data_IF_280995143712
#
_entry.id   IF_280995143712
#
_cell.length_a   1.000
_cell.length_b   1.000
_cell.length_c   1.000
_cell.angle_alpha   90.00
_cell.angle_beta   90.00
_cell.angle_gamma   90.00
#
_symmetry.space_group_name_H-M   'P 1'
#
loop_
_entity.id
_entity.type
_entity.pdbx_description
1 polymer ?
#
# COMPACT_ATOMS: atom_id res chain seq x y z
CA UNK A 11 -7.99 20.42 9.42
CA UNK A 12 -8.93 17.66 6.89
CA UNK A 13 -8.27 14.62 9.23
CA UNK A 14 -8.05 12.07 6.43
CA UNK A 15 -5.21 13.58 4.38
CA UNK A 16 -1.64 12.45 5.39
CA UNK A 17 0.43 15.32 3.81
CA UNK A 18 3.91 13.93 2.73
CA UNK A 19 5.15 17.19 4.09
CA UNK A 20 4.93 15.75 7.53
CA UNK A 21 3.56 12.21 7.51
CA UNK A 22 6.42 9.78 6.67
CA UNK A 23 9.34 9.28 9.09
CA UNK A 24 12.52 7.83 7.61
CA UNK A 25 13.87 4.71 9.21
CA UNK A 26 17.02 4.28 7.19
CA UNK A 27 18.24 6.30 4.25
CA UNK A 28 21.54 5.92 2.51
CA UNK A 29 23.18 6.27 -0.88
CA UNK A 30 21.16 3.28 -2.25
CA UNK A 31 17.64 3.63 -0.88
CA UNK A 32 15.42 4.33 2.09
CA UNK A 33 12.71 2.91 4.21
CA UNK A 34 10.09 5.27 5.58
CA UNK A 35 7.24 4.32 7.97
CA UNK A 36 3.97 6.38 7.84
CA UNK A 37 2.87 8.03 11.11
CA UNK A 38 -0.09 6.33 12.87
CA UNK A 39 -3.61 6.70 11.54
CA UNK A 40 -5.25 7.00 14.97
CA UNK A 41 -2.46 9.38 16.06
CA UNK A 42 -3.62 11.92 13.53
CA UNK A 43 -7.30 11.80 14.30
CA UNK A 44 -9.10 9.46 16.64
CA UNK A 45 -11.79 9.41 13.96
CA UNK A 46 -9.43 6.96 12.19
CA UNK A 47 -9.35 4.80 15.32
CA UNK A 48 -10.22 1.55 13.54
CA UNK A 49 -7.03 1.83 11.51
CA UNK A 50 -4.92 1.73 14.72
CA UNK A 51 -3.67 -1.73 13.85
CA UNK A 52 -2.25 -0.97 10.38
CA UNK A 53 0.87 0.81 9.20
CA UNK A 54 2.16 1.62 5.73
CA UNK A 55 5.96 1.36 5.23
CA UNK A 56 7.54 2.39 1.87
CA UNK A 57 10.89 1.37 0.43
CA UNK A 58 12.86 2.24 -2.69
CA UNK A 59 16.28 1.19 -3.77
CA UNK A 60 18.66 1.90 -6.66
CA UNK A 61 19.21 -0.77 -9.43
CA UNK A 62 21.19 -3.94 -8.47
CA UNK A 63 21.04 -3.62 -4.68
CA UNK A 64 20.15 -5.92 -1.63
CA UNK A 65 18.40 -5.15 1.68
CA UNK A 66 20.16 -7.27 4.37
CA UNK A 67 18.42 -10.04 6.45
CA UNK A 68 15.83 -8.76 8.91
CA UNK A 69 12.58 -9.82 10.55
CA UNK A 70 9.74 -7.64 11.78
CA UNK A 71 7.05 -8.19 14.44
CA UNK A 72 4.37 -7.41 11.84
CA UNK A 73 2.54 -9.00 9.20
CA UNK A 74 3.61 -7.48 5.83
CA UNK A 75 1.80 -7.41 2.52
CA UNK A 76 4.36 -6.11 -0.05
CA UNK A 77 2.93 -4.47 -3.21
CA UNK A 78 5.44 -3.38 -5.88
CA UNK A 79 4.61 0.04 -7.24
CA UNK A 80 7.92 0.28 -9.48
CA UNK A 81 9.17 -3.11 -10.98
CA UNK A 82 11.36 -6.13 -10.28
CA UNK A 83 12.42 -7.39 -7.01
CA UNK A 84 13.24 -10.78 -5.74
CA UNK A 85 12.11 -11.79 -2.28
CA UNK A 86 13.37 -14.76 -0.34
CA UNK A 87 11.80 -15.77 2.93
CA UNK A 88 14.22 -17.97 4.95
CA UNK A 89 12.46 -20.52 7.18
CA UNK A 90 14.17 -22.07 10.38
CA UNK A 91 13.50 -25.59 9.27
CA UNK A 92 15.63 -25.32 6.15
CA UNK A 93 13.22 -24.13 3.70
CA UNK A 94 13.37 -21.06 1.61
CA UNK A 95 10.78 -19.41 -0.68
CA UNK A 96 11.85 -17.29 -3.68
CA UNK A 97 9.50 -14.88 -5.41
CA UNK A 98 10.12 -12.74 -8.42
CA UNK A 99 7.71 -9.91 -8.04
CA UNK A 100 6.99 -7.11 -10.58
CA UNK A 101 4.42 -4.40 -11.22
CA UNK A 102 1.39 -4.23 -13.37
CA UNK A 103 0.35 -6.95 -15.48
CA UNK A 104 2.14 -10.32 -16.31
CA UNK A 105 2.60 -13.62 -15.31
CA UNK A 106 4.38 -12.60 -12.55
CA UNK A 107 2.94 -11.15 -9.22
CA UNK A 108 3.16 -7.60 -7.79
CA UNK A 109 2.67 -8.69 -4.21
CA UNK A 110 3.48 -11.25 -1.51
CA UNK A 111 2.49 -11.66 2.17
CA UNK A 112 5.61 -12.03 4.33
CA UNK A 113 4.16 -13.72 7.50
CA UNK A 114 4.95 -12.02 10.84
CA UNK A 115 8.46 -12.78 12.09
CA UNK A 116 9.91 -14.49 8.93
CA UNK A 117 13.54 -13.50 8.04
CA UNK A 118 13.66 -12.18 4.48
CA UNK A 119 15.97 -10.27 2.16
CA UNK A 120 15.17 -8.35 -1.01
CA UNK A 121 17.32 -7.77 -4.09
CA UNK A 122 16.55 -5.36 -6.88
CA UNK A 123 17.90 -7.12 -9.98
CA UNK A 124 17.32 -4.41 -12.64
CA UNK A 125 20.51 -2.43 -13.71
CA UNK A 126 18.46 0.50 -14.99
CA UNK A 127 15.16 0.58 -12.86
CA UNK A 128 14.64 1.43 -9.23
CA UNK A 129 12.59 -0.74 -6.96
CA UNK A 130 9.64 1.00 -5.30
CA UNK A 131 7.68 -1.01 -2.64
CA UNK A 132 4.61 0.06 -0.59
CA UNK A 133 3.58 -2.33 2.24
CA UNK A 134 0.64 -2.62 4.60
CA UNK A 135 1.99 -3.94 7.86
CA UNK A 136 -0.27 -5.13 10.65
CA UNK A 137 1.92 -5.27 13.89
CA UNK A 138 1.64 -8.29 16.24
CA UNK A 139 2.77 -6.66 19.50
CA UNK A 140 1.40 -3.11 19.84
CA UNK A 141 0.81 -0.46 16.98
CA UNK A 142 4.53 0.15 16.34
CA UNK A 143 6.38 -1.93 13.73
CA UNK A 144 9.95 -2.96 14.71
CA UNK A 145 12.69 -4.23 12.46
CA UNK A 146 15.32 -6.60 13.74
CA UNK A 147 18.21 -6.50 11.27
CA UNK A 148 20.68 -9.37 11.61
CA UNK A 149 23.34 -7.39 9.80
CA UNK A 150 26.06 -5.64 11.69
CA UNK A 151 26.95 -2.64 9.74
CA UNK A 152 27.96 0.95 10.14
CA UNK A 153 24.54 2.24 10.82
CA UNK A 154 23.08 -0.44 12.96
CA UNK A 155 24.51 -3.36 14.75
CA UNK A 156 23.30 -6.91 14.89
CA UNK A 157 20.70 -7.68 17.62
CA UNK A 158 22.98 -10.67 18.52
CA UNK A 159 25.30 -8.00 19.94
CA UNK A 160 22.96 -7.15 22.81
CA UNK A 161 23.38 -10.63 24.32
CA UNK A 162 26.07 -10.85 26.99
CA UNK A 163 29.52 -12.04 26.37
CA UNK A 164 29.19 -15.25 28.35
CA UNK A 165 25.73 -16.18 26.52
CA UNK A 166 27.27 -15.57 23.10
CA UNK A 167 30.30 -17.80 23.88
CA UNK A 168 28.19 -20.66 25.30
CA UNK A 169 25.86 -20.43 22.31
CA UNK A 170 28.25 -20.28 19.38
CA UNK A 171 30.80 -22.30 21.45
CA UNK A 172 33.80 -20.14 20.82
CA UNK A 173 35.78 -17.54 22.79
CA UNK A 174 34.40 -14.01 22.40
CA UNK A 175 37.29 -12.69 20.31
CA UNK A 176 36.58 -15.40 17.69
CA UNK A 177 32.94 -14.34 17.42
CA UNK A 178 33.61 -10.57 17.33
CA UNK A 179 36.14 -11.11 14.51
CA UNK A 180 34.04 -13.44 12.37
CA UNK A 181 30.69 -11.71 13.08
CA UNK A 182 31.03 -8.06 14.15
CA UNK A 183 34.53 -6.67 13.39
CA UNK A 184 34.34 -2.84 12.81
CA UNK A 185 37.07 -3.58 10.40
CA UNK A 186 35.13 -5.14 7.43
CA UNK A 187 31.71 -3.63 7.69
CA UNK A 188 29.17 -2.92 5.06
CA UNK A 189 28.55 0.81 5.80
CA UNK A 190 24.62 0.11 5.83
CA UNK A 191 21.56 -2.24 5.27
CA UNK A 192 20.85 -1.53 1.55
CA UNK A 193 24.13 -2.65 0.18
CA UNK A 194 24.55 -3.02 -3.60
CA UNK A 195 25.64 -6.42 -4.82
CA UNK A 196 27.10 -7.08 -8.19
CA UNK A 197 25.60 -7.97 -11.51
CA UNK A 198 27.18 -11.45 -11.54
CA UNK A 199 26.13 -12.35 -7.88
CA UNK A 200 22.43 -11.82 -9.04
CA UNK A 201 22.13 -13.78 -12.18
CA UNK A 202 21.90 -17.25 -10.76
CA UNK A 203 19.26 -16.19 -8.20
CA UNK A 204 17.15 -14.29 -10.76
CA UNK A 205 16.66 -17.52 -12.79
CA UNK A 206 15.69 -19.66 -9.91
CA UNK A 207 13.17 -17.05 -8.72
CA UNK A 208 11.51 -16.42 -12.15
CA UNK A 209 11.02 -20.14 -12.68
CA UNK A 210 9.59 -20.71 -9.10
CA UNK A 211 7.17 -17.87 -9.07
CA UNK A 212 5.14 -18.18 -11.88
CA UNK A 220 -9.09 -8.12 -12.38
CA UNK A 221 -9.46 -4.71 -14.33
CA UNK A 222 -12.41 -2.22 -15.09
CA UNK A 223 -12.11 1.18 -16.76
CA UNK A 224 -11.99 2.74 -20.18
CA UNK A 225 -10.26 5.47 -22.20
CA UNK A 226 -9.62 7.82 -19.27
CA UNK A 227 -8.99 5.41 -16.41
CA UNK A 228 -8.34 1.95 -15.15
CA UNK A 229 -8.98 0.22 -11.84
CA UNK A 230 -7.53 -3.27 -10.96
CA UNK A 231 -8.83 -4.81 -7.71
CA UNK A 232 -7.49 -8.16 -6.26
CA UNK A 233 -8.19 -9.48 -2.63
CA UNK A 234 -6.49 -11.78 0.01
CA UNK A 235 -8.96 -13.57 2.05
CA UNK A 236 -6.60 -14.52 4.70
CA UNK A 237 -5.77 -10.93 5.63
CA UNK A 238 -9.24 -10.02 4.01
CA UNK A 239 -7.67 -6.93 2.32
CA UNK A 240 -8.29 -5.57 -1.20
CA UNK A 241 -5.32 -4.25 -3.34
CA UNK A 242 -6.58 -1.61 -5.79
CA UNK A 243 -4.38 -0.16 -8.54
CA UNK A 244 -5.83 2.77 -10.16
CA UNK A 245 -4.45 4.43 -13.18
CA UNK A 246 -6.08 7.56 -14.36
CA UNK A 247 -4.85 9.73 -17.10
CA UNK A 248 -4.98 13.68 -16.82
CA UNK A 249 -8.39 15.37 -16.73
CA UNK A 250 -10.23 12.16 -15.99
CA UNK A 251 -12.69 12.00 -13.05
CA UNK A 252 -13.55 8.91 -10.98
CA UNK A 253 -17.26 9.74 -10.51
CA UNK A 254 -18.88 10.11 -6.99
CA UNK A 255 -18.98 6.64 -5.37
CA UNK A 256 -18.47 4.84 -2.08
CA UNK A 257 -17.30 1.34 -0.99
CA UNK A 258 -19.89 -0.22 1.42
CA UNK A 259 -17.89 -1.53 4.47
CA UNK A 260 -14.22 -1.24 3.12
CA UNK A 261 -11.87 1.43 4.68
CA UNK A 262 -9.53 2.41 1.77
CA UNK A 263 -6.04 3.79 2.28
CA UNK A 264 -5.13 5.48 -1.06
CA UNK A 265 -1.44 6.26 -1.55
CA UNK A 266 -0.53 8.09 -4.75
CA UNK A 267 2.64 6.87 -6.52
CA UNK A 268 3.35 9.13 -9.50
CA UNK A 269 1.12 12.14 -10.31
CA UNK A 270 -1.22 14.76 -8.91
CA UNK A 271 -4.99 14.41 -8.26
CA UNK A 272 -7.63 16.47 -6.49
CA UNK A 273 -9.95 14.44 -4.13
CA UNK A 274 -13.31 15.30 -2.44
CA UNK A 275 -14.67 13.26 0.51
CA UNK A 276 -18.19 13.93 1.91
CA UNK A 277 -18.42 13.16 5.61
CA UNK A 278 -20.60 14.06 8.63
CA UNK A 279 -19.68 17.53 9.91
CA UNK A 280 -17.14 16.56 12.57
CA UNK A 281 -19.41 13.88 14.71
CA UNK A 282 -23.02 11.31 14.98
CA UNK A 283 -25.38 13.80 15.13
CA UNK A 284 -25.91 14.86 12.17
CA UNK A 285 -27.43 14.82 9.26
CA UNK A 286 -25.07 17.65 8.16
CA UNK A 287 -22.36 16.62 5.66
CA UNK A 288 -19.15 18.61 4.99
CA UNK A 289 -16.73 18.25 2.04
CA UNK A 290 -13.08 17.39 2.86
CA UNK A 291 -11.18 18.38 -0.27
CA UNK A 292 -7.46 17.84 -0.92
CA UNK A 293 -4.97 18.11 -3.53
CA UNK A 294 -3.08 14.84 -3.67
CA UNK A 295 0.51 14.81 -4.88
CA UNK A 296 3.20 12.01 -5.17
CA UNK A 297 3.55 10.32 -1.68
CA UNK A 298 0.36 11.67 0.01
CA UNK A 299 -2.07 9.12 1.40
CA UNK A 300 -5.74 9.97 1.79
CA UNK A 301 -7.95 7.49 3.73
CA UNK A 302 -11.56 7.12 2.56
CA UNK A 303 -13.86 5.71 5.34
CA UNK A 304 -16.45 3.01 4.54
CA UNK A 305 -19.83 4.34 3.15
CA UNK A 306 -18.41 7.90 2.63
CA UNK A 307 -18.78 9.31 -0.96
CA UNK A 308 -15.43 10.18 -2.61
CA UNK A 309 -14.74 11.67 -6.12
CA UNK A 310 -11.14 11.89 -7.46
CA UNK A 311 -9.95 14.06 -10.42
CA UNK A 312 -6.56 13.51 -12.11
CA UNK A 313 -4.79 16.76 -12.52
CA UNK A 314 -1.79 15.19 -14.16
CA UNK A 315 -1.80 11.47 -15.19
CA UNK A 316 -2.10 10.13 -11.66
CA UNK A 317 -1.28 6.57 -10.55
CA UNK A 318 -2.50 5.17 -7.18
CA UNK A 319 -2.08 1.99 -5.03
CA UNK A 320 -4.95 1.39 -2.57
CA UNK A 321 -5.30 -1.18 0.23
CA UNK A 322 -8.94 -1.70 1.23
CA UNK A 323 -9.14 -3.11 4.76
CA UNK A 324 -12.31 -5.03 5.93
CA UNK A 325 -13.15 -5.75 2.36
CA UNK A 326 -14.96 -9.11 2.36
CA UNK A 327 -18.44 -8.55 0.64
CA UNK A 328 -17.64 -4.87 0.11
CA UNK A 329 -19.68 -3.34 -2.72
CA UNK A 330 -18.61 -0.51 -4.94
CA UNK A 331 -21.66 1.81 -5.19
CA UNK A 332 -21.39 4.38 -7.99
CA UNK A 333 -23.50 7.52 -8.05
CA UNK A 334 -23.11 8.46 -11.71
CA UNK A 335 -22.86 6.52 -14.98
CA UNK A 336 -24.21 3.23 -16.30
CA UNK A 337 -22.05 0.56 -14.66
CA UNK A 338 -22.86 -0.05 -10.90
CA UNK A 339 -24.97 3.14 -10.41
CA UNK A 340 -27.09 2.88 -7.10
CA UNK A 341 -29.37 5.85 -7.86
CA UNK A 342 -30.75 4.31 -11.07
CA UNK A 343 -31.16 0.93 -9.32
CA UNK A 344 -33.28 2.52 -6.82
CA UNK A 345 -34.82 4.07 -9.87
CA UNK A 346 -35.82 0.43 -11.28
CA UNK A 347 -37.49 -1.19 -8.26
CA UNK A 348 -41.24 -1.53 -7.79
CA UNK A 349 -41.91 1.91 -6.91
CA UNK A 350 -38.59 3.00 -8.06
CA UNK A 351 -39.48 6.30 -9.96
CA UNK A 352 -41.97 7.15 -7.20
CA UNK A 353 -39.38 6.79 -4.37
CA UNK A 354 -36.91 8.89 -6.43
CA UNK A 355 -39.67 11.47 -6.90
CA UNK A 356 -39.87 11.86 -3.16
CA UNK A 357 -36.09 11.69 -2.75
CA UNK A 358 -34.91 14.61 -5.09
CA UNK A 359 -37.09 17.59 -5.69
CA UNK A 360 -37.58 16.44 -9.29
CA UNK A 361 -40.09 13.93 -10.57
CA UNK A 362 -38.86 10.33 -10.66
CA UNK A 363 -39.14 10.84 -14.40
CA UNK A 364 -36.87 13.79 -14.61
CA UNK A 365 -34.15 12.43 -12.23
CA UNK A 366 -34.14 9.01 -14.04
CA UNK A 367 -33.58 10.91 -17.32
CA UNK A 368 -30.82 13.00 -15.75
CA UNK A 369 -29.09 9.96 -14.25
CA UNK A 370 -29.29 8.43 -17.62
CA UNK A 371 -27.55 11.29 -19.56
CA UNK A 372 -23.98 10.11 -18.65
CA UNK A 373 -23.11 6.86 -20.73
CA UNK A 374 -19.67 6.62 -19.26
CA UNK A 375 -18.91 4.29 -16.39
CA UNK A 376 -16.51 4.79 -13.49
CA UNK A 377 -14.01 7.08 -15.21
CA UNK A 378 -15.42 10.08 -17.01
CA UNK A 379 -13.82 13.34 -18.45
CA UNK A 380 -13.35 16.46 -16.46
CA UNK A 381 -12.01 18.90 -18.90
#
# INVERSE_FOLDING_TARGET
TSLREEEESQDNPFYFNSDNSWNTLFKNQYGHIRVLQRFDQQSKRLQNLEDYRLVEFRSKPETLLLPQQADAELLLVVRSGSAILVLVKPDDRREYFFLTSDNPIFSDHQKIPAGTIFYLVNPDPKEDLRIIQLAMPVNNPQIHEFFLSSTEAQQSYLQEFSKHILEASFNSKFEEINRVLFEEEGQQEGVIVNIDSEQIKELSKHAKSSSRKSLSKQDNTIGNEFGNLTERTDNSLNVLISSIEMEEGALFVPHYYSKAIVILVVNEGEAHVELVGPKGNKETLEYESYRAELSKDDVFVIPAAYPVAIKATSNVNFTGFGINANNNNRNLLAGKTDNVISSIGRALDGKDVLGLTFSGSGDEVMKLINKQSGSYFVDAHHHQQEQQKGRKGAFVY
#
